data_IF_884087233090
#
_entry.id   IF_884087233090
#
_cell.length_a   1.000
_cell.length_b   1.000
_cell.length_c   1.000
_cell.angle_alpha   90.00
_cell.angle_beta   90.00
_cell.angle_gamma   90.00
#
_symmetry.space_group_name_H-M   'P 1'
#
loop_
_entity.id
_entity.type
_entity.pdbx_description
1 polymer ?
#
# COMPACT_ATOMS: atom_id res chain seq x y z
N UNK A 1 13.31 0.19 11.90
CA UNK A 1 14.36 -0.43 11.11
C UNK A 1 14.89 -0.28 9.47
N UNK A 2 15.99 -0.30 9.07
CA UNK A 2 16.41 -0.56 7.80
C UNK A 2 16.96 -1.63 7.27
N UNK A 3 15.96 -2.37 6.08
CA UNK A 3 16.67 -3.18 5.80
C UNK A 3 17.75 -3.16 4.50
N UNK A 4 18.61 -4.39 4.66
CA UNK A 4 19.92 -3.99 3.46
C UNK A 4 19.68 -3.54 2.08
N UNK A 5 18.35 -3.70 1.39
CA UNK A 5 18.05 -3.89 -0.18
C UNK A 5 16.47 -4.19 -0.22
N UNK A 6 15.61 -3.34 -1.06
CA UNK A 6 14.16 -3.58 -1.44
C UNK A 6 13.83 -4.69 -2.12
N UNK A 7 12.42 -4.83 -1.79
CA UNK A 7 12.39 -6.42 -2.36
C UNK A 7 11.52 -7.28 -1.25
N UNK A 8 10.79 -8.38 -1.68
CA UNK A 8 10.18 -9.29 -0.99
C UNK A 8 11.01 -10.12 -0.20
N UNK A 9 12.21 -10.29 -0.34
CA UNK A 9 12.59 -10.82 0.75
C UNK A 9 12.44 -10.55 2.52
N UNK A 10 11.96 -9.16 2.21
CA UNK A 10 11.81 -8.23 3.52
C UNK A 10 10.41 -8.27 4.25
N UNK A 11 9.06 -9.05 3.19
CA UNK A 11 7.87 -9.08 3.30
C UNK A 11 7.74 -9.79 4.84
N UNK A 12 8.29 -11.09 5.58
CA UNK A 12 7.78 -11.07 6.61
C UNK A 12 8.21 -10.39 7.67
N UNK A 13 9.22 -9.65 7.54
CA UNK A 13 9.81 -8.49 8.75
C UNK A 13 9.15 -7.10 9.06
N UNK A 14 8.70 -6.68 7.60
CA UNK A 14 7.75 -6.23 7.50
C UNK A 14 6.53 -5.73 8.25
N UNK A 15 5.97 -7.25 8.02
CA UNK A 15 4.50 -7.19 8.42
C UNK A 15 4.68 -7.57 9.85
N UNK A 16 5.83 -8.37 10.44
CA UNK A 16 6.36 -8.56 12.05
C UNK A 16 6.31 -7.01 12.74
N UNK A 17 6.93 -5.90 12.13
CA UNK A 17 6.75 -5.13 12.68
C UNK A 17 5.99 -4.00 12.87
N UNK A 18 5.23 -4.14 11.36
CA UNK A 18 3.92 -3.21 11.46
C UNK A 18 2.97 -3.64 12.02
N UNK A 19 2.53 -5.16 12.63
CA UNK A 19 1.85 -5.78 13.58
C UNK A 19 1.89 -5.27 14.55
N UNK A 20 3.37 -5.40 15.28
CA UNK A 20 4.53 -5.06 16.68
C UNK A 20 3.45 -3.25 16.68
N UNK A 21 4.18 -2.60 15.86
CA UNK A 21 4.00 -1.14 16.07
C UNK A 21 2.26 -0.96 16.04
N UNK A 22 1.39 -2.12 15.26
CA UNK A 22 -0.28 -1.46 15.28
C UNK A 22 -0.56 -1.75 16.65
N UNK A 23 0.08 -2.69 17.45
CA UNK A 23 -0.44 -3.62 19.06
C UNK A 23 0.17 -2.13 19.71
N UNK A 24 1.60 -1.23 19.63
CA UNK A 24 2.20 -0.94 20.61
C UNK A 24 1.06 0.78 20.45
N UNK A 25 1.04 1.15 19.54
CA UNK A 25 -0.06 1.83 19.40
C UNK A 25 -1.14 2.38 19.55
N UNK A 26 -1.87 1.31 19.50
CA UNK A 26 -3.14 0.62 19.26
C UNK A 26 -4.16 0.95 18.31
N UNK A 27 -3.00 1.03 16.97
CA UNK A 27 -3.90 1.35 15.80
C UNK A 27 -4.72 0.05 14.98
N UNK A 28 -5.63 -0.29 14.99
CA UNK A 28 -6.49 -1.23 14.27
C UNK A 28 -6.99 -1.27 12.93
N UNK A 29 -6.19 -0.15 11.97
CA UNK A 29 -6.47 -0.06 10.78
C UNK A 29 -5.28 -0.36 9.84
N UNK A 30 -5.30 -1.56 9.00
CA UNK A 30 -4.02 -1.41 8.65
C UNK A 30 -4.37 -1.24 6.62
N UNK A 31 -3.67 -0.71 6.19
CA UNK A 31 -3.88 -1.11 4.45
C UNK A 31 -2.64 -1.57 4.02
N UNK A 32 -2.48 -2.50 3.23
CA UNK A 32 -1.63 -3.31 2.53
C UNK A 32 -2.01 -3.77 0.85
N UNK A 33 -0.79 -3.08 0.36
CA UNK A 33 -0.54 -3.38 -1.34
C UNK A 33 -0.30 -5.04 -1.45
N UNK A 34 -1.30 -5.10 -2.48
CA UNK A 34 -0.93 -6.85 -2.86
C UNK A 34 -1.54 -7.08 -4.06
N UNK A 35 -1.41 -7.22 -5.09
CA UNK A 35 -1.53 -6.97 -6.41
C UNK A 35 -2.00 -8.76 -6.72
N UNK A 36 -1.59 -9.68 -5.86
CA UNK A 36 -1.94 -11.30 -6.94
C UNK A 36 -2.27 -11.72 -5.60
N UNK A 37 -2.72 -10.99 -4.45
CA UNK A 37 -3.04 -11.53 -2.70
C UNK A 37 -1.76 -11.92 -2.33
N UNK A 38 -0.72 -12.10 -2.40
CA UNK A 38 0.86 -13.21 -1.41
C UNK A 38 0.77 -12.60 0.18
N UNK A 39 0.74 -11.33 -0.15
CA UNK A 39 1.48 -9.98 0.61
C UNK A 39 0.23 -10.26 2.19
N UNK A 40 -0.97 -10.03 1.43
CA UNK A 40 -2.27 -10.09 2.36
C UNK A 40 -2.01 -11.66 3.47
N UNK A 41 -2.66 -12.95 2.05
CA UNK A 41 -2.25 -13.90 2.97
C UNK A 41 -1.29 -14.19 3.10
N UNK A 42 -0.38 -13.86 3.69
CA UNK A 42 0.82 -14.03 4.72
C UNK A 42 0.45 -12.67 6.38
N UNK A 43 0.02 -11.67 5.91
CA UNK A 43 -0.42 -11.05 6.69
C UNK A 43 -1.71 -11.85 7.73
N UNK A 44 -2.46 -12.07 7.02
CA UNK A 44 -3.60 -12.90 7.53
C UNK A 44 -3.52 -13.88 8.64
N UNK A 45 -2.45 -15.01 8.28
CA UNK A 45 -1.48 -16.23 8.53
C UNK A 45 -1.06 -15.65 10.30
N UNK A 46 -0.03 -14.30 10.15
CA UNK A 46 0.14 -13.47 11.02
C UNK A 46 -0.89 -13.04 12.18
N UNK A 47 -1.52 -12.42 11.85
CA UNK A 47 -2.86 -11.67 12.58
C UNK A 47 -3.77 -13.08 13.19
N UNK A 48 -3.80 -14.36 12.52
CA UNK A 48 -4.77 -15.58 12.89
C UNK A 48 -6.48 -15.29 12.98
N UNK A 49 -6.61 -16.34 13.33
CA UNK A 49 -8.09 -16.37 12.48
C UNK A 49 -9.08 -15.25 13.31
N UNK A 50 -8.68 -14.71 14.70
CA UNK A 50 -9.47 -13.81 15.88
C UNK A 50 -9.06 -12.36 15.69
N UNK A 51 -8.30 -11.97 14.58
CA UNK A 51 -7.72 -10.52 14.78
C UNK A 51 -9.02 -9.39 14.46
N UNK A 52 -8.75 -8.39 15.53
CA UNK A 52 -10.04 -7.20 15.71
C UNK A 52 -9.39 -6.44 14.40
N UNK A 53 -8.61 -6.02 13.45
CA UNK A 53 -8.03 -5.25 12.45
C UNK A 53 -9.10 -5.24 11.26
N UNK A 54 -8.87 -4.09 10.78
CA UNK A 54 -9.90 -3.94 9.90
C UNK A 54 -8.44 -3.71 8.69
N UNK A 55 -8.67 -5.08 7.91
CA UNK A 55 -7.71 -4.97 6.95
C UNK A 55 -8.12 -4.23 5.69
N UNK A 56 -7.34 -3.51 4.67
CA UNK A 56 -7.60 -3.04 3.53
C UNK A 56 -6.78 -3.64 2.71
N UNK A 57 -6.85 -4.81 1.80
CA UNK A 57 -5.85 -4.91 0.55
C UNK A 57 -6.45 -4.03 -0.64
N UNK A 58 -5.32 -3.09 -0.58
CA UNK A 58 -5.32 -2.86 -2.20
C UNK A 58 -4.31 -2.98 -3.57
N UNK A 59 -5.23 -4.12 -4.48
CA UNK A 59 -4.44 -4.31 -5.37
C UNK A 59 -4.74 -3.26 -6.24
N UNK A 60 -3.85 -3.41 -7.88
CA UNK A 60 -3.76 -2.48 -9.21
C UNK A 60 -5.32 -2.26 -9.53
N UNK A 61 -5.16 -1.47 -10.42
CA UNK A 61 -6.78 -1.09 -11.15
C UNK A 61 -6.76 -2.36 -11.98
N UNK A 62 -8.34 -2.43 -12.47
CA UNK A 62 -8.02 -3.41 -13.74
C UNK A 62 -7.70 -2.40 -14.91
N UNK A 63 -7.08 -3.72 -15.68
CA UNK A 63 -5.94 -2.52 -16.99
C UNK A 63 -4.84 -2.36 -16.74
N UNK A 64 -4.22 -2.98 -15.21
CA UNK A 64 -2.79 -2.49 -15.57
C UNK A 64 -1.86 -3.40 -15.89
N UNK A 65 -1.99 -4.70 -15.90
CA UNK A 65 -1.22 -5.27 -16.85
C UNK A 65 -1.45 -5.53 -18.15
N UNK A 66 -2.65 -5.70 -18.47
CA UNK A 66 -3.74 -6.14 -19.60
C UNK A 66 -5.27 -5.82 -19.31
N UNK A 67 -5.15 -4.92 -21.05
CA UNK A 67 -6.93 -4.50 -21.01
C UNK A 67 -7.98 -5.45 -20.41
N UNK A 68 -8.57 -5.51 -19.04
CA UNK A 68 -9.97 -6.12 -19.14
C UNK A 68 -9.58 -6.72 -17.93
N UNK A 69 -8.47 -7.24 -17.49
CA UNK A 69 -8.00 -8.07 -16.32
C UNK A 69 -7.69 -7.19 -15.34
N UNK A 70 -7.45 -8.32 -14.34
CA UNK A 70 -7.10 -7.58 -12.70
C UNK A 70 -5.84 -9.14 -12.42
N UNK A 71 -4.65 -8.72 -11.94
CA UNK A 71 -3.82 -9.77 -11.79
C UNK A 71 -3.84 -10.22 -10.15
N UNK A 72 -5.06 -9.91 -9.87
CA UNK A 72 -5.66 -11.08 -8.56
C UNK A 72 -6.88 -11.73 -9.00
N UNK A 73 -6.67 -13.25 -9.38
CA UNK A 73 -7.81 -14.22 -9.46
C UNK A 73 -9.20 -13.48 -9.06
N UNK A 74 -10.35 -14.33 -9.24
CA UNK A 74 -11.44 -14.36 -8.59
C UNK A 74 -11.58 -14.92 -7.79
N UNK A 75 -11.04 -16.15 -7.52
CA UNK A 75 -10.99 -16.94 -6.48
C UNK A 75 -10.12 -16.48 -5.36
N UNK A 76 -8.68 -16.04 -5.57
CA UNK A 76 -7.92 -15.48 -4.38
C UNK A 76 -8.65 -14.04 -4.03
N UNK A 77 -9.68 -13.31 -4.89
CA UNK A 77 -10.09 -12.16 -4.02
C UNK A 77 -10.91 -13.06 -3.62
N UNK A 78 -12.08 -13.73 -3.54
CA UNK A 78 -13.33 -14.18 -2.94
C UNK A 78 -13.06 -14.82 -1.61
N UNK A 79 -11.59 -15.94 -1.26
CA UNK A 79 -11.30 -16.38 -0.40
C UNK A 79 -10.54 -14.90 0.46
N UNK A 80 -10.43 -13.89 0.28
CA UNK A 80 -9.61 -12.40 1.01
C UNK A 80 -11.16 -12.18 1.78
N UNK A 81 -12.52 -12.09 1.00
CA UNK A 81 -12.94 -11.12 1.57
C UNK A 81 -13.93 -12.14 2.30
N UNK A 82 -14.40 -13.85 2.48
CA UNK A 82 -14.55 -14.49 2.90
C UNK A 82 -13.37 -14.57 4.27
N UNK A 83 -12.25 -14.34 4.26
CA UNK A 83 -11.96 -14.22 5.32
C UNK A 83 -11.88 -12.42 6.47
N UNK A 84 -12.76 -11.62 5.50
CA UNK A 84 -12.74 -10.41 6.33
C UNK A 84 -12.18 -9.65 5.56
N UNK A 85 -11.51 -9.78 4.77
CA UNK A 85 -10.20 -8.50 3.88
C UNK A 85 -11.28 -7.71 3.23
N UNK A 86 -10.94 -6.19 3.45
CA UNK A 86 -11.81 -5.46 2.40
C UNK A 86 -10.78 -5.00 0.75
N UNK A 87 -10.88 -5.45 0.08
CA UNK A 87 -10.24 -5.63 -0.88
C UNK A 87 -10.58 -4.70 -1.80
N UNK A 88 -9.74 -3.69 -2.25
CA UNK A 88 -10.01 -2.30 -2.98
C UNK A 88 -8.96 -2.70 -4.23
N UNK A 89 -9.98 -2.37 -5.54
CA UNK A 89 -9.22 -2.09 -7.00
C UNK A 89 -9.79 -0.64 -7.27
N UNK A 90 -9.12 0.22 -7.36
CA UNK A 90 -9.02 1.26 -7.83
C UNK A 90 -8.38 2.62 -8.71
N UNK A 91 -8.38 3.56 -9.55
CA UNK A 91 -7.01 3.78 -10.54
C UNK A 91 -6.02 4.14 -8.97
N UNK A 92 -4.79 4.06 -9.37
CA UNK A 92 -3.69 4.77 -8.50
C UNK A 92 -3.40 6.37 -8.51
N UNK A 93 -3.53 7.05 -7.51
CA UNK A 93 -3.76 8.28 -6.85
C UNK A 93 -3.00 8.84 -7.56
N UNK A 94 -1.51 8.75 -7.59
CA UNK A 94 -0.46 9.26 -7.94
C UNK A 94 -0.29 9.18 -9.37
N UNK A 95 -1.12 8.65 -10.06
CA UNK A 95 -1.15 8.10 -12.03
C UNK A 95 -2.16 9.23 -11.97
N UNK A 96 -3.55 8.22 -12.06
CA UNK A 96 -4.47 9.32 -12.42
C UNK A 96 -4.69 9.32 -13.70
N UNK A 97 -4.99 10.86 -14.49
CA UNK A 97 -5.05 10.91 -15.97
C UNK A 97 -3.69 11.51 -16.57
N UNK A 98 -2.96 11.92 -15.46
CA UNK A 98 -1.92 12.09 -15.94
C UNK A 98 -0.73 11.00 -16.17
N UNK A 99 -0.94 9.87 -16.05
CA UNK A 99 -0.27 8.85 -16.71
C UNK A 99 -0.54 8.41 -17.72
N UNK A 100 -2.44 9.22 -18.58
CA UNK A 100 -2.74 8.68 -19.91
C UNK A 100 -1.90 10.01 -20.47
N UNK A 101 -1.55 11.10 -20.21
CA UNK A 101 -1.05 12.39 -21.02
C UNK A 101 -0.05 12.19 -20.77
N UNK A 102 0.49 11.86 -19.95
CA UNK A 102 2.34 11.08 -20.00
C UNK A 102 2.63 9.87 -21.02
N UNK A 103 1.49 8.74 -21.38
CA UNK A 103 1.69 8.03 -22.71
C UNK A 103 1.04 8.07 -23.72
N UNK A 104 0.41 9.93 -24.13
CA UNK A 104 0.04 9.90 -25.14
C UNK A 104 1.38 10.60 -25.77
N UNK A 105 1.64 11.72 -24.67
CA UNK A 105 2.39 13.39 -25.26
C UNK A 105 4.10 13.24 -24.77
N UNK A 106 4.15 12.15 -23.73
CA UNK A 106 5.32 12.39 -23.29
C UNK A 106 5.04 13.28 -21.91
N UNK A 107 6.12 13.51 -20.90
CA UNK A 107 6.39 14.70 -20.32
C UNK A 107 6.57 13.90 -18.93
N UNK A 108 6.59 14.96 -17.86
CA UNK A 108 6.47 14.81 -16.47
C UNK A 108 4.99 15.84 -15.75
N UNK A 109 4.24 15.21 -14.98
CA UNK A 109 3.38 15.81 -14.46
C UNK A 109 2.88 15.57 -13.07
N UNK A 110 2.55 16.75 -12.55
CA UNK A 110 2.68 17.30 -11.05
C UNK A 110 2.49 15.56 -10.09
N UNK A 111 1.12 14.68 -10.72
CA UNK A 111 1.14 13.54 -9.81
C UNK A 111 2.25 12.58 -9.71
N UNK A 112 2.75 11.96 -11.04
CA UNK A 112 4.01 11.39 -11.37
C UNK A 112 5.13 12.49 -10.51
N UNK A 113 5.10 13.69 -10.62
CA UNK A 113 6.37 14.54 -9.67
C UNK A 113 6.80 13.96 -8.00
N UNK A 114 5.30 13.81 -7.71
CA UNK A 114 5.39 13.94 -6.27
C UNK A 114 5.33 12.17 -5.83
N UNK A 115 5.37 11.53 -6.74
CA UNK A 115 5.06 9.95 -7.19
C UNK A 115 7.00 9.79 -6.75
N UNK A 116 7.70 10.27 -7.77
CA UNK A 116 9.13 10.05 -7.95
C UNK A 116 9.97 10.78 -6.69
N UNK A 117 9.26 11.79 -6.05
CA UNK A 117 10.11 12.33 -5.06
C UNK A 117 9.84 11.40 -3.77
N UNK A 118 8.69 10.53 -3.75
CA UNK A 118 8.27 9.62 -2.43
C UNK A 118 9.05 8.35 -2.66
N UNK A 119 9.23 8.25 -3.99
CA UNK A 119 10.31 7.06 -3.92
C UNK A 119 12.01 7.63 -4.03
N UNK A 120 12.47 8.70 -3.34
CA UNK A 120 13.36 8.85 -2.94
C UNK A 120 13.75 8.34 -1.36
N UNK A 121 12.79 8.33 -0.93
CA UNK A 121 12.32 6.77 0.25
C UNK A 121 12.17 5.60 0.00
N UNK A 122 12.06 4.91 -1.37
CA UNK A 122 12.17 3.80 -1.93
C UNK A 122 10.04 3.75 -2.63
N UNK A 123 10.42 2.64 -3.72
CA UNK A 123 8.72 2.61 -4.04
C UNK A 123 8.29 1.84 -2.89
N UNK A 124 8.36 1.14 -1.88
CA UNK A 124 7.17 0.64 -0.87
C UNK A 124 6.88 2.22 -0.25
N UNK A 125 7.83 3.11 0.13
CA UNK A 125 7.67 3.92 0.61
C UNK A 125 5.80 4.85 -0.10
N UNK A 126 6.70 5.21 -1.50
CA UNK A 126 5.62 5.88 -2.30
C UNK A 126 4.47 5.18 -2.28
N UNK A 127 4.31 4.03 -2.58
CA UNK A 127 2.98 3.06 -2.19
C UNK A 127 2.62 2.56 -0.83
N UNK A 128 2.60 2.56 0.44
CA UNK A 128 2.56 2.73 1.19
C UNK A 128 1.73 4.30 1.27
N UNK A 129 2.00 5.38 0.80
CA UNK A 129 1.16 6.51 0.75
C UNK A 129 0.22 6.19 0.16
N UNK A 130 0.22 6.12 -1.36
CA UNK A 130 -0.59 5.96 -2.44
C UNK A 130 -2.12 5.32 -1.98
N UNK A 131 -1.33 3.83 -1.42
CA UNK A 131 -2.45 3.02 -0.83
C UNK A 131 -3.65 3.81 0.11
N UNK A 132 -3.06 4.29 1.17
CA UNK A 132 -3.66 4.66 1.92
C UNK A 132 -4.89 5.77 1.62
N UNK A 133 -4.41 6.88 1.01
CA UNK A 133 -5.22 7.66 0.33
C UNK A 133 -6.27 7.02 -0.45
N UNK A 134 -5.97 6.49 -1.07
CA UNK A 134 -7.21 5.58 -2.28
C UNK A 134 -8.15 4.67 -1.22
N UNK A 135 -7.31 4.22 0.08
CA UNK A 135 -8.44 3.41 1.02
C UNK A 135 -9.30 4.63 1.88
N UNK A 136 -8.91 5.44 1.98
CA UNK A 136 -9.33 6.88 2.58
C UNK A 136 -10.84 7.28 1.47
N UNK A 137 -10.40 7.29 -0.10
CA UNK A 137 -11.10 8.43 -0.43
C UNK A 137 -12.33 6.96 -0.58
N UNK A 138 -11.77 5.59 -0.68
CA UNK A 138 -13.15 4.58 -0.67
C UNK A 138 -14.17 4.23 0.41
N UNK A 139 -13.65 5.37 1.28
CA UNK A 139 -14.23 4.95 3.18
C UNK A 139 -14.04 3.81 3.81
N UNK A 140 -13.09 3.19 3.13
CA UNK A 140 -12.24 1.75 3.92
C UNK A 140 -11.86 2.17 5.33
N UNK A 141 -11.08 2.74 5.16
CA UNK A 141 -10.60 3.23 6.55
C UNK A 141 -10.98 4.86 7.11
N UNK A 142 -11.06 4.96 8.51
CA UNK A 142 -11.65 6.45 8.93
C UNK A 142 -11.10 7.12 8.54
N UNK A 143 -11.49 9.07 8.85
CA UNK A 143 -10.53 10.44 8.64
C UNK A 143 -10.52 10.32 9.62
N UNK A 144 -9.20 10.76 9.49
CA UNK A 144 -8.49 11.73 10.53
C UNK A 144 -8.20 10.97 11.99
N UNK A 145 -7.72 9.60 11.91
CA UNK A 145 -7.21 7.90 12.61
C UNK A 145 -5.69 8.39 11.80
N UNK A 146 -4.64 7.45 12.70
CA UNK A 146 -3.65 7.15 12.61
C UNK A 146 -3.65 5.27 12.03
N UNK A 147 -3.16 5.10 10.95
CA UNK A 147 -3.45 4.19 9.99
C UNK A 147 -1.74 3.13 9.99
N UNK A 148 -1.89 1.96 9.83
CA UNK A 148 -0.57 0.91 9.56
C UNK A 148 -1.06 1.19 7.73
N UNK A 149 0.32 1.34 6.74
CA UNK A 149 0.37 1.05 5.80
C UNK A 149 1.63 0.42 5.37
N UNK A 150 1.10 -0.43 4.71
CA UNK A 150 2.32 -1.57 4.30
C UNK A 150 2.76 -1.48 2.35
N UNK A 151 3.52 -1.12 1.80
CA UNK A 151 3.78 -1.00 0.58
C UNK A 151 5.36 -1.49 0.28
N UNK A 152 5.47 -2.36 -0.94
CA UNK A 152 6.52 -2.90 -1.40
C UNK A 152 7.19 -2.29 -2.76
N UNK A 153 8.37 -2.83 -2.98
CA UNK A 153 9.02 -2.80 -4.54
C UNK A 153 8.88 -4.17 -5.26
N UNK A 154 8.17 -3.85 -6.36
CA UNK A 154 8.14 -4.69 -7.86
C UNK A 154 6.65 -6.06 -6.69
N UNK A 155 7.26 -6.81 -6.15
CA UNK A 155 6.82 -7.84 -4.98
C UNK A 155 6.90 -7.83 -4.02
N UNK A 156 5.79 -8.32 -2.91
CA UNK A 156 5.85 -8.44 -1.62
C UNK A 156 5.92 -7.06 -0.85
N UNK A 157 6.33 -6.87 0.25
CA UNK A 157 6.72 -5.75 0.97
C UNK A 157 7.93 -5.35 1.62
N UNK A 158 8.38 -4.13 1.49
CA UNK A 158 9.28 -3.41 1.94
C UNK A 158 9.84 -2.46 3.25
N UNK A 159 8.08 -1.56 3.15
CA UNK A 159 8.22 -0.62 3.46
C UNK A 159 6.43 -0.50 4.51
N UNK A 160 6.99 0.02 5.70
CA UNK A 160 5.83 0.22 6.56
C UNK A 160 5.70 1.52 7.41
N UNK A 161 4.74 1.94 7.33
CA UNK A 161 4.31 3.46 7.95
C UNK A 161 3.33 3.37 8.95
N UNK A 162 3.64 4.62 10.12
CA UNK A 162 2.19 5.03 10.65
C UNK A 162 1.88 6.40 9.82
N UNK A 163 0.76 6.59 9.33
CA UNK A 163 0.57 7.64 8.53
C UNK A 163 -1.24 7.78 8.53
N UNK A 164 -1.32 9.15 9.37
CA UNK A 164 -2.58 9.87 9.13
C UNK A 164 -3.29 10.56 7.48
N UNK A 165 -3.76 9.70 6.69
CA UNK A 165 -4.42 10.14 6.02
C UNK A 165 -5.30 11.45 5.27
N UNK A 166 -5.40 12.47 4.39
CA UNK A 166 -5.95 13.25 3.99
C UNK A 166 -6.92 12.44 2.41
N UNK A 167 -8.22 13.13 2.04
CA UNK A 167 -8.77 12.92 1.36
C UNK A 167 -7.71 13.03 0.06
N UNK A 168 -7.83 12.65 -1.46
CA UNK A 168 -6.93 13.11 -2.71
C UNK A 168 -6.82 14.75 -2.63
N UNK A 169 -8.54 15.00 -2.71
CA UNK A 169 -8.45 16.60 -3.00
C UNK A 169 -7.77 17.46 -2.21
N UNK A 170 -7.29 16.93 -0.77
CA UNK A 170 -6.61 17.71 0.48
C UNK A 170 -5.06 17.03 0.52
N UNK A 171 -5.00 15.80 -0.42
CA UNK A 171 -3.47 15.31 -0.33
C UNK A 171 -2.45 15.94 0.47
N UNK A 172 -2.00 17.31 0.75
CA UNK A 172 -0.49 18.01 1.34
C UNK A 172 -1.60 17.66 2.62
N UNK A 173 -2.19 17.89 3.50
CA UNK A 173 -2.29 17.57 4.44
C UNK A 173 -2.73 15.52 5.12
N UNK A 174 -2.07 15.35 4.05
CA UNK A 174 -1.61 13.64 4.78
C UNK A 174 -0.62 14.05 5.69
N UNK A 175 -0.03 12.93 6.44
CA UNK A 175 1.32 13.12 7.41
C UNK A 175 1.76 11.53 7.57
N UNK A 176 2.76 11.64 7.34
CA UNK A 176 3.61 10.34 7.52
C UNK A 176 4.20 10.72 9.18
N UNK A 177 3.64 9.74 10.19
CA UNK A 177 4.13 9.87 11.61
C UNK A 177 5.05 9.47 12.09
N UNK A 178 5.27 8.28 11.33
CA UNK A 178 6.41 7.59 11.49
C UNK A 178 7.06 6.36 10.36
N UNK A 179 8.00 6.33 10.38
CA UNK A 179 8.58 4.99 9.48
C UNK A 179 9.02 3.85 10.04
N UNK A 180 8.40 2.54 10.39
CA UNK A 180 8.38 1.79 11.19
C UNK A 180 9.63 0.95 10.39
N UNK A 181 9.41 0.63 9.02
CA UNK A 181 10.68 -0.14 8.47
C UNK A 181 10.71 1.03 6.79
N UNK A 182 11.95 0.87 6.12
CA UNK A 182 12.11 1.13 4.82
C UNK A 182 13.30 0.15 4.13
N UNK A 183 13.72 -0.14 3.09
CA UNK A 183 14.90 -0.65 2.24
C UNK A 183 15.94 0.73 2.55
N UNK A 184 17.49 0.80 3.56
CA UNK A 184 18.21 1.49 3.35
C UNK A 184 18.93 1.84 1.97
N UNK A 185 19.05 0.66 0.80
CA UNK A 185 19.10 0.85 -0.58
C UNK A 185 17.83 0.41 -1.05
N UNK A 186 17.62 1.44 -1.64
CA UNK A 186 16.41 1.59 -2.45
C UNK A 186 15.85 0.85 -4.04
N UNK A 187 17.28 0.43 -4.30
CA UNK A 187 17.05 -0.41 -5.99
C UNK A 187 16.61 -1.59 -5.65
N UNK A 188 15.88 -1.97 -6.37
CA UNK A 188 16.12 -3.35 -6.51
C UNK A 188 17.24 -4.20 -7.52
N UNK A 189 17.58 -5.28 -7.12
CA UNK A 189 18.61 -5.98 -8.03
C UNK A 189 17.68 -6.30 -9.37
#
# INVERSE_FOLDING_TARGET
>A
MFFDQAGSQNTAAVIDLALKRAKELNISNIVVASNRGSTIKRLLEQCGEKHQLNLVCVTHHNGFAQPGENEMDSSTRKDLMEQGVQVLTTTHFFAGADRAVRNQFGGVYPAEIMAQTLRIFGQGVKVAVEITIMALDAGLIPYGEDVIAIGGSSRGADAALVIQPAHSNHFFSTQVKEVICMPRNKKTE
#
